data_IF_570442148952
#
_entry.id   IF_570442148952
#
_cell.length_a   1.000
_cell.length_b   1.000
_cell.length_c   1.000
_cell.angle_alpha   90.00
_cell.angle_beta   90.00
_cell.angle_gamma   90.00
#
_symmetry.space_group_name_H-M   'P 1'
#
loop_
_entity.id
_entity.type
_entity.pdbx_description
1 polymer ?
#
# COMPACT_ATOMS: atom_id res chain seq x y z
N UNK A 1 -10.77 -9.37 -31.24
CA UNK A 1 -9.61 -8.42 -31.40
C UNK A 1 -9.77 -7.37 -32.04
N UNK A 2 -10.85 -7.48 -33.21
CA UNK A 2 -11.16 -5.99 -33.77
C UNK A 2 -11.44 -4.33 -33.04
N UNK A 3 -12.00 -4.96 -32.35
CA UNK A 3 -12.51 -3.37 -30.84
C UNK A 3 -11.02 -2.77 -30.48
N UNK A 4 -10.00 -3.78 -30.16
CA UNK A 4 -8.62 -3.36 -29.73
C UNK A 4 -7.51 -2.48 -30.56
N UNK A 5 -8.00 -3.69 -31.73
CA UNK A 5 -7.17 -2.77 -32.96
C UNK A 5 -7.62 -1.32 -33.76
N UNK A 6 -9.48 -1.34 -33.35
CA UNK A 6 -10.10 -0.29 -33.98
C UNK A 6 -9.57 1.17 -32.62
N UNK A 7 -9.02 0.76 -31.59
CA UNK A 7 -9.06 1.81 -30.96
C UNK A 7 -7.50 2.50 -30.75
N UNK A 8 -6.57 1.03 -30.93
CA UNK A 8 -4.52 1.70 -31.57
C UNK A 8 -4.60 2.84 -32.74
N UNK A 9 -5.64 2.35 -33.72
CA UNK A 9 -6.44 3.04 -34.90
C UNK A 9 -6.39 4.69 -34.84
N UNK A 10 -7.02 4.59 -33.61
CA UNK A 10 -7.40 6.07 -33.21
C UNK A 10 -7.37 6.77 -32.81
N UNK A 11 -5.97 6.36 -32.04
CA UNK A 11 -5.13 7.42 -30.90
C UNK A 11 -4.66 6.53 -29.54
N UNK A 12 -5.43 5.22 -28.95
CA UNK A 12 -5.34 5.00 -28.19
C UNK A 12 -4.41 4.07 -27.91
N UNK A 13 -3.59 4.34 -26.56
CA UNK A 13 -2.65 3.78 -26.21
C UNK A 13 -2.20 2.98 -25.10
N UNK A 14 -1.72 1.30 -25.48
CA UNK A 14 -1.88 0.77 -23.85
C UNK A 14 -0.80 0.87 -23.46
N UNK A 15 -1.52 0.90 -22.10
CA UNK A 15 -0.60 1.11 -20.69
C UNK A 15 -0.12 -0.13 -20.32
N UNK A 16 1.07 -0.05 -19.45
CA UNK A 16 1.30 -1.36 -18.84
C UNK A 16 0.82 -1.01 -17.69
N UNK A 17 1.35 -2.08 -16.92
CA UNK A 17 0.89 -2.86 -14.96
C UNK A 17 1.87 -1.24 -14.73
N UNK A 18 2.97 -1.07 -15.30
CA UNK A 18 4.10 0.29 -14.21
C UNK A 18 3.07 1.67 -14.44
N UNK A 19 2.00 2.26 -15.82
CA UNK A 19 1.46 3.44 -15.88
C UNK A 19 0.21 2.89 -14.85
N UNK A 20 -0.35 2.01 -14.92
CA UNK A 20 -1.77 2.24 -13.87
C UNK A 20 -1.19 1.91 -12.84
N UNK A 21 0.02 1.84 -11.93
CA UNK A 21 0.35 1.32 -10.23
C UNK A 21 0.68 2.98 -10.47
N UNK A 22 0.93 3.93 -11.68
CA UNK A 22 1.41 5.58 -11.47
C UNK A 22 -0.02 6.21 -11.60
N UNK A 23 -0.66 5.86 -12.24
CA UNK A 23 -2.31 6.52 -12.27
C UNK A 23 -2.58 6.28 -11.05
N UNK A 24 -3.00 5.08 -10.51
CA UNK A 24 -3.42 4.95 -8.71
C UNK A 24 -2.61 6.02 -7.51
N UNK A 25 -1.19 6.14 -7.98
CA UNK A 25 -0.54 6.67 -6.65
C UNK A 25 -0.78 8.16 -7.52
N UNK A 26 -1.08 8.59 -8.84
CA UNK A 26 -1.21 10.18 -8.86
C UNK A 26 -2.80 10.53 -8.16
N UNK A 27 -4.01 9.73 -8.25
CA UNK A 27 -5.17 9.16 -7.65
C UNK A 27 -5.40 9.66 -6.50
N UNK A 28 -4.09 9.20 -5.81
CA UNK A 28 -4.15 8.56 -4.26
C UNK A 28 -4.52 7.44 -3.73
N UNK A 29 -4.63 6.60 -5.06
CA UNK A 29 -5.32 5.28 -4.68
C UNK A 29 -4.32 4.08 -4.04
N UNK A 30 -5.10 3.51 -3.19
CA UNK A 30 -4.11 2.02 -3.00
C UNK A 30 -4.47 1.13 -4.28
N UNK A 31 -3.09 0.49 -4.41
CA UNK A 31 -3.44 -0.53 -5.46
C UNK A 31 -2.97 -1.86 -4.98
N UNK A 32 -4.03 -2.92 -4.82
CA UNK A 32 -3.96 -3.76 -4.50
C UNK A 32 -2.95 -4.81 -5.56
N UNK A 33 -1.98 -5.76 -5.33
CA UNK A 33 -1.89 -6.17 -3.64
C UNK A 33 -0.42 -4.96 -3.05
N UNK A 34 0.36 -4.65 -3.72
CA UNK A 34 1.45 -3.86 -3.55
C UNK A 34 1.20 -2.71 -2.52
N UNK A 35 0.25 -2.16 -2.51
CA UNK A 35 -0.14 -1.29 -1.47
C UNK A 35 -0.82 -1.48 -0.20
N UNK A 36 -1.06 -3.01 -0.12
CA UNK A 36 -1.80 -3.28 1.01
C UNK A 36 -1.04 -4.78 1.59
N UNK A 37 -0.19 -4.11 2.22
CA UNK A 37 0.84 -4.62 3.05
C UNK A 37 0.15 -5.89 4.36
N UNK A 38 -0.93 -5.60 5.04
CA UNK A 38 -1.80 -6.61 6.01
C UNK A 38 -2.41 -7.98 5.01
N UNK A 39 -2.20 -8.00 3.83
CA UNK A 39 -2.92 -8.46 3.22
C UNK A 39 -1.74 -9.63 3.31
N UNK A 40 -2.44 -11.19 2.96
CA UNK A 40 -1.39 -11.90 3.10
C UNK A 40 -0.54 -12.09 1.48
N UNK A 41 -1.32 -11.40 0.50
CA UNK A 41 -1.02 -11.00 -0.68
C UNK A 41 0.31 -9.66 -0.59
N UNK A 42 -0.06 -8.82 0.00
CA UNK A 42 1.04 -7.86 0.26
C UNK A 42 2.58 -8.24 1.07
N UNK A 43 2.07 -9.37 1.79
CA UNK A 43 3.35 -9.84 2.72
C UNK A 43 4.04 -10.45 1.83
N UNK A 44 3.52 -11.37 1.06
CA UNK A 44 4.50 -12.06 -0.08
C UNK A 44 5.12 -11.21 -1.31
N UNK A 45 4.20 -10.38 -1.65
CA UNK A 45 5.03 -9.33 -2.51
C UNK A 45 6.10 -8.54 -2.11
N UNK A 46 6.08 -8.15 -0.71
CA UNK A 46 7.16 -7.59 -0.04
C UNK A 46 8.29 -8.45 0.16
N UNK A 47 8.27 -9.74 0.54
CA UNK A 47 9.32 -10.77 0.45
C UNK A 47 10.34 -11.04 -0.96
N UNK A 48 8.97 -11.02 -2.14
CA UNK A 48 9.14 -11.21 -3.28
C UNK A 48 10.36 -9.72 -3.36
N UNK A 49 10.06 -8.72 -2.79
CA UNK A 49 10.65 -7.56 -3.46
C UNK A 49 11.68 -7.28 -2.54
N UNK A 50 12.01 -7.61 -1.60
CA UNK A 50 13.32 -8.39 -0.73
C UNK A 50 14.55 -8.75 -1.49
N UNK A 51 14.06 -10.08 -1.77
CA UNK A 51 14.74 -10.97 -2.40
C UNK A 51 15.51 -10.48 -4.00
N UNK A 52 14.08 -9.84 -4.52
CA UNK A 52 14.95 -9.08 -5.72
C UNK A 52 15.83 -8.20 -5.69
N UNK A 53 15.51 -7.32 -4.14
CA UNK A 53 16.53 -6.66 -3.93
C UNK A 53 18.14 -6.77 -3.30
N UNK A 54 18.33 -7.83 -2.70
CA UNK A 54 18.67 -8.81 -2.08
C UNK A 54 19.86 -8.71 -3.14
N UNK A 55 19.44 -9.62 -4.49
CA UNK A 55 20.13 -10.83 -5.41
C UNK A 55 20.85 -9.31 -6.16
N UNK A 56 20.14 -8.14 -6.18
CA UNK A 56 20.57 -7.06 -7.43
C UNK A 56 21.49 -6.20 -6.66
N UNK A 57 21.79 -6.27 -4.85
CA UNK A 57 22.82 -6.11 -4.34
C UNK A 57 24.13 -6.77 -4.43
N UNK A 58 23.99 -7.91 -3.99
CA UNK A 58 25.03 -8.63 -4.16
C UNK A 58 25.37 -9.13 -5.37
N UNK A 59 24.87 -8.83 -7.16
CA UNK A 59 25.34 -9.13 -8.18
C UNK A 59 26.38 -8.19 -8.24
N UNK A 60 25.89 -6.64 -7.35
CA UNK A 60 27.35 -5.62 -7.87
C UNK A 60 28.55 -5.93 -6.96
N UNK A 61 29.93 -5.59 -7.61
CA UNK A 61 30.89 -6.13 -6.75
C UNK A 61 31.14 -5.05 -5.34
N UNK A 62 31.90 -5.88 -4.65
CA UNK A 62 31.89 -4.81 -2.91
C UNK A 62 32.15 -3.18 -3.21
N UNK A 63 33.45 -3.21 -4.04
CA UNK A 63 33.33 -1.73 -3.94
C UNK A 63 32.64 -0.39 -4.78
N UNK A 64 31.70 -1.42 -5.73
CA UNK A 64 30.58 -0.60 -6.33
C UNK A 64 29.40 -0.88 -5.38
N UNK A 65 29.27 -1.46 -3.94
CA UNK A 65 28.01 -1.11 -3.35
C UNK A 65 27.99 -0.50 -2.42
N UNK A 66 26.68 0.03 -2.52
CA UNK A 66 26.61 1.06 -1.31
C UNK A 66 26.50 0.28 -0.01
N UNK A 67 27.00 1.15 0.66
CA UNK A 67 27.33 0.67 2.40
C UNK A 67 26.28 0.99 3.41
N UNK A 68 25.02 0.52 3.25
CA UNK A 68 23.86 0.67 3.99
C UNK A 68 24.36 1.06 5.86
N UNK A 69 25.17 -0.07 6.54
CA UNK A 69 25.10 0.06 7.81
C UNK A 69 26.11 1.06 8.23
N UNK A 70 27.97 0.97 7.46
CA UNK A 70 28.63 1.17 8.08
C UNK A 70 29.06 3.25 7.42
N UNK A 71 28.00 3.07 6.89
CA UNK A 71 27.88 4.96 6.33
C UNK A 71 26.47 5.58 6.24
N UNK A 72 25.23 4.81 6.24
CA UNK A 72 24.47 5.35 6.83
C UNK A 72 23.29 4.51 7.56
N UNK A 73 24.07 3.90 8.74
CA UNK A 73 23.71 3.28 9.84
C UNK A 73 21.93 2.89 9.63
N UNK A 74 21.48 2.24 8.53
CA UNK A 74 20.50 1.60 8.03
C UNK A 74 20.20 0.30 8.25
N UNK A 75 19.31 0.23 9.52
CA UNK A 75 19.44 -1.47 10.19
C UNK A 75 18.64 -2.55 8.88
N UNK A 76 17.51 -1.97 8.06
CA UNK A 76 16.77 -2.84 7.47
C UNK A 76 16.86 -2.33 5.94
N UNK A 77 17.73 -2.12 4.65
CA UNK A 77 17.61 -1.62 4.18
C UNK A 77 17.61 -2.20 2.63
N UNK A 78 16.66 -3.37 2.52
CA UNK A 78 15.74 -4.15 1.66
C UNK A 78 14.24 -4.88 2.20
N UNK A 79 14.33 -4.40 3.25
CA UNK A 79 12.53 -5.16 3.79
C UNK A 79 12.47 -3.44 5.16
N UNK A 80 11.10 -3.90 5.33
CA UNK A 80 10.47 -3.26 6.11
C UNK A 80 9.74 -3.33 7.76
N UNK A 81 10.37 -3.59 8.24
CA UNK A 81 10.26 -4.66 9.68
C UNK A 81 8.79 -3.56 10.51
N UNK A 82 7.83 -4.07 9.79
CA UNK A 82 6.44 -2.87 10.53
C UNK A 82 6.37 -3.04 11.94
N UNK A 83 6.39 -4.30 11.79
CA UNK A 83 5.96 -4.95 13.45
C UNK A 83 6.92 -4.08 14.56
N UNK A 84 8.23 -4.13 13.72
CA UNK A 84 9.48 -3.55 15.17
C UNK A 84 8.61 -2.08 15.18
N UNK A 85 8.75 -1.14 14.03
CA UNK A 85 8.26 0.12 14.16
C UNK A 85 6.93 -0.03 14.43
N UNK A 86 5.63 -0.27 14.76
CA UNK A 86 4.54 -0.03 15.65
C UNK A 86 5.21 -0.89 16.90
N UNK A 87 5.88 -1.44 17.34
CA UNK A 87 5.97 -2.06 18.78
C UNK A 87 6.39 -0.66 19.50
N UNK A 88 7.82 0.47 18.93
CA UNK A 88 8.70 0.76 19.44
C UNK A 88 7.38 2.36 19.64
N UNK A 89 6.91 2.58 18.78
CA UNK A 89 5.60 3.55 18.46
C UNK A 89 4.83 3.25 19.68
N UNK A 90 4.59 2.09 19.65
CA UNK A 90 3.59 1.53 21.24
C UNK A 90 3.91 1.64 22.52
N UNK A 91 5.29 1.53 22.52
CA UNK A 91 5.96 1.56 23.50
C UNK A 91 6.14 2.90 23.88
N UNK A 92 6.74 4.11 23.13
CA UNK A 92 6.50 5.07 23.20
C UNK A 92 5.52 5.96 23.49
N UNK A 93 4.07 5.50 23.29
CA UNK A 93 3.18 6.49 23.97
C UNK A 93 2.91 5.14 24.82
N UNK A 94 3.04 4.62 25.58
CA UNK A 94 2.64 3.74 27.15
C UNK A 94 1.33 2.85 26.36
N UNK A 95 1.37 2.36 25.51
CA UNK A 95 0.25 1.95 24.56
C UNK A 95 0.54 0.40 24.66
N UNK A 96 -0.57 0.10 25.47
CA UNK A 96 -0.83 -1.75 26.01
C UNK A 96 -0.95 -2.00 24.18
N UNK A 97 -0.31 -3.53 23.74
CA UNK A 97 -0.54 -3.77 22.37
C UNK A 97 -1.86 -4.49 22.01
N UNK A 98 -2.51 -4.15 21.00
CA UNK A 98 -4.38 -4.63 20.57
C UNK A 98 -3.91 -5.82 20.02
N UNK A 99 -4.65 -6.58 19.97
CA UNK A 99 -3.74 -8.15 19.85
C UNK A 99 -4.61 -8.30 17.98
N UNK A 100 -5.68 -7.54 17.69
CA UNK A 100 -6.19 -7.15 15.83
C UNK A 100 -6.26 -5.99 16.07
N UNK A 101 -5.22 -5.03 15.35
CA UNK A 101 -6.10 -4.03 14.98
C UNK A 101 -6.71 -4.44 13.11
N UNK A 102 -8.12 -3.73 13.23
CA UNK A 102 -8.11 -3.70 12.21
C UNK A 102 -7.96 -2.16 11.18
N UNK A 103 -7.44 -2.36 10.13
CA UNK A 103 -7.27 -1.02 9.88
C UNK A 103 -8.19 -0.30 8.79
N UNK A 104 -8.91 0.37 8.72
CA UNK A 104 -9.89 1.06 8.12
C UNK A 104 -9.14 1.75 6.99
N UNK A 105 -9.06 1.47 5.79
CA UNK A 105 -8.32 1.96 4.67
C UNK A 105 -8.95 3.07 3.88
N UNK A 106 -10.38 3.09 3.78
CA UNK A 106 -11.49 4.11 2.95
C UNK A 106 -11.18 5.64 4.16
N UNK A 107 -10.76 6.41 3.19
CA UNK A 107 -10.10 7.39 3.48
C UNK A 107 -12.16 8.11 3.59
N UNK A 108 -12.93 8.09 2.49
CA UNK A 108 -14.06 8.98 3.23
C UNK A 108 -14.44 7.95 4.61
N UNK A 109 -14.55 7.04 5.06
CA UNK A 109 -14.92 6.25 6.07
C UNK A 109 -14.05 6.59 6.82
N UNK A 110 -12.58 6.81 7.19
CA UNK A 110 -11.65 8.00 7.98
C UNK A 110 -12.57 9.12 8.28
N UNK A 111 -12.76 10.07 6.99
CA UNK A 111 -12.93 11.55 7.15
C UNK A 111 -14.59 11.33 7.58
N UNK A 112 -15.53 10.58 7.88
CA UNK A 112 -16.83 10.52 8.56
C UNK A 112 -16.88 10.32 9.48
N UNK A 113 -15.46 9.33 10.38
CA UNK A 113 -15.70 8.79 11.55
C UNK A 113 -14.24 10.21 12.30
N UNK A 114 -13.55 10.74 11.58
CA UNK A 114 -13.20 11.86 12.37
C UNK A 114 -13.78 13.05 12.71
N UNK A 115 -15.33 13.05 11.85
CA UNK A 115 -15.99 14.34 11.65
C UNK A 115 -17.03 13.94 12.72
N UNK A 116 -17.24 12.42 12.79
CA UNK A 116 -17.95 11.84 14.28
C UNK A 116 -17.26 12.12 15.17
N UNK A 117 -16.04 11.96 15.58
CA UNK A 117 -15.38 12.00 16.84
C UNK A 117 -15.26 13.68 16.89
N UNK A 118 -15.37 14.29 16.33
CA UNK A 118 -15.62 15.89 16.32
C UNK A 118 -16.82 15.89 16.78
N UNK A 119 -18.08 16.06 17.08
CA UNK A 119 -19.03 15.91 17.39
C UNK A 119 -19.65 16.84 16.44
N UNK A 120 -19.29 16.58 15.05
CA UNK A 120 -19.85 17.21 13.89
C UNK A 120 -20.74 16.26 12.78
N UNK A 121 -20.77 15.07 13.04
CA UNK A 121 -21.42 14.28 11.86
C UNK A 121 -22.13 12.82 12.53
N UNK A 122 -22.73 12.40 11.22
CA UNK A 122 -23.80 10.93 12.32
C UNK A 122 -22.95 10.03 12.60
N UNK A 123 -23.39 9.10 13.25
CA UNK A 123 -21.94 7.79 13.34
C UNK A 123 -21.95 6.99 12.45
N UNK A 124 -20.65 6.50 12.21
CA UNK A 124 -20.77 5.91 10.87
C UNK A 124 -21.28 4.61 10.97
N UNK A 125 -22.27 4.25 10.22
CA UNK A 125 -23.32 3.50 10.11
C UNK A 125 -24.57 3.22 9.65
N UNK A 126 -25.24 4.78 9.96
CA UNK A 126 -26.08 5.38 9.16
C UNK A 126 -25.92 5.64 7.63
N UNK A 127 -25.31 4.84 7.10
CA UNK A 127 -25.09 5.58 5.43
C UNK A 127 -26.18 4.65 5.49
N UNK A 128 -27.47 5.10 4.61
CA UNK A 128 -28.83 4.52 4.08
C UNK A 128 -28.15 3.32 3.46
N UNK A 129 -28.60 2.50 3.40
CA UNK A 129 -29.01 1.06 3.09
C UNK A 129 -29.17 0.94 1.19
N UNK A 130 -29.05 1.87 0.35
CA UNK A 130 -29.71 2.35 -0.72
C UNK A 130 -28.99 1.80 -1.97
N UNK A 131 -27.65 2.02 -1.76
CA UNK A 131 -26.90 1.74 -2.97
C UNK A 131 -25.66 0.63 -3.05
N UNK A 132 -25.70 -0.65 -2.54
CA UNK A 132 -25.42 -1.86 -2.51
C UNK A 132 -25.79 -2.35 -3.83
N UNK A 133 -26.50 -1.87 -4.76
CA UNK A 133 -27.46 -2.68 -5.93
C UNK A 133 -25.87 -2.81 -6.45
N UNK A 134 -25.97 -3.74 -6.40
CA UNK A 134 -25.37 -5.19 -8.02
C UNK A 134 -24.36 -3.96 -9.09
N UNK A 135 -23.09 -4.29 -9.16
CA UNK A 135 -22.29 -4.89 -10.00
C UNK A 135 -21.11 -5.71 -9.65
N UNK A 136 -21.37 -6.54 -9.38
CA UNK A 136 -20.61 -7.72 -9.95
C UNK A 136 -20.71 -8.48 -11.17
N UNK A 137 -19.59 -7.87 -12.01
CA UNK A 137 -19.21 -7.78 -13.59
C UNK A 137 -18.34 -7.40 -13.92
#
# INVERSE_FOLDING_TARGET
MDFWVALQLRTARASGWRDDLTAHLEASRFCYPTDVIDSRAGCEDIKRMQVEHEVRYDKRPHNRRVQYWRKMSVKYPFTFEYAELLSDWLKAKGIKPVEQPHVLRDRRALLSLSKWMQGKGQPPGQCSNNELAVTWW
#
